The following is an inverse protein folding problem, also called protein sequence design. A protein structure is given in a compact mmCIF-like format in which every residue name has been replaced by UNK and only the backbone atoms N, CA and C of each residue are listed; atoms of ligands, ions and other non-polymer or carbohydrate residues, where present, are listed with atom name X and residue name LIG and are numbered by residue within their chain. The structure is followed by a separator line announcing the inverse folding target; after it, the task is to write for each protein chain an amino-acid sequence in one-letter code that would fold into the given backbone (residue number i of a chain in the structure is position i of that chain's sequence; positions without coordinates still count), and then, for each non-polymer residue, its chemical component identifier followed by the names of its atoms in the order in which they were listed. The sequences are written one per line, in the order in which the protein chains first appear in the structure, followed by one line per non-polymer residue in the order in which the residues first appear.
data_IF_066798729694
#
_entry.id   IF_066798729694
#
_cell.length_a   1.000
_cell.length_b   1.000
_cell.length_c   1.000
_cell.angle_alpha   90.00
_cell.angle_beta   90.00
_cell.angle_gamma   90.00
#
_symmetry.space_group_name_H-M   'P 1'
#
loop_
_entity.id
_entity.type
_entity.pdbx_description
1 polymer ?
#
# COMPACT_ATOMS: atom_id res chain seq x y z
N UNK A 1 42.32 19.21 -38.17
CA UNK A 1 41.18 19.64 -38.21
C UNK A 1 39.89 18.92 -37.87
N UNK A 2 39.18 18.58 -36.61
CA UNK A 2 38.11 17.45 -37.03
C UNK A 2 36.76 18.65 -36.35
N UNK A 3 35.78 18.59 -37.14
CA UNK A 3 34.43 19.24 -37.05
C UNK A 3 33.90 18.13 -35.58
N UNK A 4 33.41 18.48 -34.84
CA UNK A 4 32.09 18.14 -33.93
C UNK A 4 31.38 19.04 -34.45
N UNK A 5 30.07 17.94 -35.25
CA UNK A 5 28.98 18.49 -35.60
C UNK A 5 28.04 18.16 -34.15
N UNK A 6 27.94 18.90 -33.38
CA UNK A 6 26.79 18.62 -32.18
C UNK A 6 25.53 17.91 -32.92
N UNK A 7 24.68 16.73 -32.52
CA UNK A 7 23.65 16.21 -32.25
C UNK A 7 22.98 16.67 -31.29
N UNK A 8 22.21 17.12 -31.38
CA UNK A 8 21.13 17.17 -29.68
C UNK A 8 20.05 15.92 -29.95
N UNK A 9 21.09 15.31 -28.76
CA UNK A 9 20.08 13.71 -28.35
C UNK A 9 18.87 14.48 -28.41
N UNK A 10 18.01 13.35 -27.52
CA UNK A 10 16.36 13.47 -27.35
C UNK A 10 16.33 14.03 -26.14
N UNK A 11 16.11 15.18 -25.78
CA UNK A 11 15.31 15.41 -24.52
C UNK A 11 14.31 14.96 -24.19
N UNK A 12 14.26 13.91 -23.53
CA UNK A 12 13.34 13.26 -22.76
C UNK A 12 13.15 13.67 -21.20
N UNK A 13 12.78 14.56 -21.25
CA UNK A 13 11.80 15.09 -19.80
C UNK A 13 12.08 13.61 -18.95
N UNK A 14 12.82 13.99 -18.08
CA UNK A 14 12.40 13.26 -17.10
C UNK A 14 10.96 13.98 -16.22
N UNK A 15 10.19 13.27 -16.89
CA UNK A 15 8.87 13.54 -16.15
C UNK A 15 8.66 13.24 -14.59
N UNK A 16 8.65 14.12 -13.83
CA UNK A 16 8.97 13.21 -11.99
C UNK A 16 8.06 12.23 -12.29
N UNK A 17 8.34 11.02 -11.47
CA UNK A 17 7.13 10.41 -11.89
C UNK A 17 6.57 10.86 -10.61
N UNK A 18 5.04 10.81 -11.19
CA UNK A 18 3.74 11.09 -10.05
C UNK A 18 3.52 10.24 -8.93
N UNK A 19 4.33 9.86 -8.76
CA UNK A 19 4.08 8.43 -7.41
C UNK A 19 2.99 8.92 -6.23
N UNK A 20 2.04 10.06 -6.98
CA UNK A 20 0.88 9.36 -6.30
C UNK A 20 0.08 8.42 -6.85
N UNK A 21 -0.08 7.22 -6.75
CA UNK A 21 -0.86 6.25 -7.18
C UNK A 21 -2.23 6.60 -6.34
N UNK A 22 -3.56 7.32 -7.36
CA UNK A 22 -4.67 6.78 -5.83
C UNK A 22 -4.80 5.95 -5.40
N UNK A 23 -5.69 5.76 -4.13
CA UNK A 23 -5.40 5.19 -2.94
C UNK A 23 -6.42 4.01 -4.07
N UNK A 24 -5.78 3.31 -4.56
CA UNK A 24 -6.44 2.15 -5.97
C UNK A 24 -6.65 0.80 -5.28
N UNK A 25 -7.61 0.66 -5.04
CA UNK A 25 -8.01 -1.00 -4.18
C UNK A 25 -7.31 -2.07 -4.63
N UNK A 26 -6.87 -2.84 -3.70
CA UNK A 26 -5.92 -3.69 -4.37
C UNK A 26 -6.27 -5.19 -5.09
N UNK A 27 -5.24 -5.46 -6.03
CA UNK A 27 -5.94 -6.22 -6.90
C UNK A 27 -6.39 -7.50 -6.10
N UNK A 28 -7.92 -7.44 -6.72
CA UNK A 28 -8.34 -9.30 -5.68
C UNK A 28 -7.52 -10.68 -6.32
N UNK A 29 -6.37 -10.73 -7.32
CA UNK A 29 -6.18 -11.76 -7.45
C UNK A 29 -4.63 -11.73 -6.67
N UNK A 30 -4.04 -10.46 -5.91
CA UNK A 30 -3.41 -10.31 -5.21
C UNK A 30 -3.47 -10.80 -3.75
N UNK A 31 -4.61 -10.04 -3.40
CA UNK A 31 -5.58 -10.36 -2.18
C UNK A 31 -5.35 -12.46 -1.83
N UNK A 32 -5.44 -13.15 -3.00
CA UNK A 32 -5.70 -14.44 -3.38
C UNK A 32 -4.19 -14.69 -2.94
N UNK A 33 -3.16 -14.33 -2.74
CA UNK A 33 -2.03 -14.86 -2.88
C UNK A 33 -1.24 -14.23 -1.18
N UNK A 34 -1.55 -13.40 -1.03
CA UNK A 34 -1.29 -12.75 0.18
C UNK A 34 -2.20 -13.13 1.54
N UNK A 35 -1.72 -13.18 2.93
CA UNK A 35 -2.25 -13.88 3.84
C UNK A 35 -1.83 -13.64 5.19
N UNK A 36 -2.37 -13.34 6.56
CA UNK A 36 -2.11 -13.16 7.98
C UNK A 36 -0.62 -13.69 7.57
N UNK A 37 0.30 -13.09 8.40
CA UNK A 37 1.49 -13.66 8.83
C UNK A 37 1.60 -14.38 9.55
N UNK A 38 0.46 -14.55 10.93
CA UNK A 38 1.19 -15.29 12.00
C UNK A 38 -0.13 -16.64 11.91
N UNK A 39 -1.50 -16.73 11.04
CA UNK A 39 -2.18 -17.51 11.38
C UNK A 39 -2.41 -18.30 9.83
N UNK A 40 -1.96 -17.47 8.16
CA UNK A 40 -2.52 -18.01 7.45
C UNK A 40 -3.98 -17.89 6.88
N UNK A 41 -4.67 -17.21 7.57
CA UNK A 41 -6.17 -16.37 7.24
C UNK A 41 -6.12 -15.32 6.53
N UNK A 42 -6.95 -15.63 5.29
CA UNK A 42 -7.48 -14.63 4.18
C UNK A 42 -7.34 -13.27 5.09
N UNK A 43 -6.92 -12.33 4.51
CA UNK A 43 -7.07 -10.49 4.00
C UNK A 43 -8.21 -10.70 3.44
N UNK A 44 -8.79 -9.48 3.77
CA UNK A 44 -10.03 -8.45 3.10
C UNK A 44 -9.57 -7.18 2.83
N UNK A 45 -10.02 -6.06 2.01
CA UNK A 45 -9.74 -4.83 2.51
C UNK A 45 -10.80 -4.09 3.68
N UNK A 46 -10.55 -3.24 4.12
CA UNK A 46 -11.12 -2.77 5.24
C UNK A 46 -12.22 -1.82 4.31
N UNK A 47 -12.86 -1.14 5.06
CA UNK A 47 -14.40 -1.02 5.00
C UNK A 47 -13.80 0.45 5.43
N UNK A 48 -14.35 1.70 5.49
CA UNK A 48 -14.54 2.85 6.09
C UNK A 48 -14.59 3.04 7.33
N UNK A 49 -15.39 2.37 8.34
CA UNK A 49 -15.65 2.10 9.20
C UNK A 49 -14.43 1.49 10.04
N UNK A 50 -13.94 0.21 9.59
CA UNK A 50 -12.99 -0.38 10.36
C UNK A 50 -11.73 0.23 9.59
N UNK A 51 -11.46 1.24 9.27
CA UNK A 51 -10.22 2.16 8.77
C UNK A 51 -10.45 3.15 10.20
N UNK A 52 -11.59 3.73 9.82
CA UNK A 52 -11.66 5.52 11.17
C UNK A 52 -11.81 4.23 12.42
N UNK A 53 -12.29 2.41 12.69
CA UNK A 53 -11.84 2.02 14.13
C UNK A 53 -10.35 2.13 14.83
N UNK A 54 -9.79 1.59 13.39
CA UNK A 54 -8.45 1.60 13.57
C UNK A 54 -7.31 2.36 14.07
N UNK A 55 -7.92 3.66 13.27
CA UNK A 55 -7.06 4.98 13.44
C UNK A 55 -7.53 5.91 15.17
N UNK A 56 -8.88 4.94 16.03
CA UNK A 56 -8.99 5.33 17.19
C UNK A 56 -8.26 4.07 17.98
N UNK A 57 -7.63 3.24 17.34
CA UNK A 57 -6.37 2.08 18.50
C UNK A 57 -5.21 2.62 17.87
N UNK A 58 -5.20 3.21 16.68
CA UNK A 58 -3.51 3.44 16.83
C UNK A 58 -3.52 4.87 16.01
N UNK A 59 -2.58 6.15 16.37
CA UNK A 59 -2.48 7.07 15.49
C UNK A 59 -1.10 6.67 14.55
N UNK A 60 -1.83 7.01 13.34
CA UNK A 60 -0.92 6.85 11.83
C UNK A 60 -0.99 7.12 10.79
N UNK A 61 -0.04 7.35 9.54
CA UNK A 61 -0.04 7.81 8.41
C UNK A 61 -0.24 6.61 7.44
N UNK A 62 -1.49 6.07 7.91
CA UNK A 62 -2.35 5.32 6.71
C UNK A 62 -3.26 5.38 6.19
N UNK A 63 -3.74 4.95 4.84
CA UNK A 63 -5.01 5.47 4.17
C UNK A 63 -5.96 4.55 4.03
N UNK A 64 -5.36 3.38 3.83
CA UNK A 64 -6.19 1.67 3.64
C UNK A 64 -5.94 0.90 4.61
N UNK A 65 -6.68 0.09 4.63
CA UNK A 65 -5.72 -1.18 5.56
C UNK A 65 -6.07 -2.23 4.99
N UNK A 66 -5.88 -4.15 5.51
CA UNK A 66 -6.58 -5.23 5.21
C UNK A 66 -7.30 -5.69 7.13
N UNK A 67 -8.31 -6.48 6.84
CA UNK A 67 -8.95 -6.63 7.79
C UNK A 67 -8.58 -8.79 7.20
N UNK A 68 -8.21 -9.31 8.41
CA UNK A 68 -7.99 -10.81 8.81
C UNK A 68 -9.39 -11.27 8.87
N UNK A 69 -9.64 -12.17 8.02
CA UNK A 69 -10.91 -12.84 8.47
C UNK A 69 -11.62 -13.08 9.13
N UNK A 70 -11.50 -12.94 10.75
CA UNK A 70 -11.84 -12.98 11.84
C UNK A 70 -12.19 -11.69 12.04
N UNK A 71 -11.74 -10.31 11.71
CA UNK A 71 -12.11 -9.25 12.14
C UNK A 71 -11.47 -8.21 13.18
N UNK A 72 -10.70 -9.45 13.61
CA UNK A 72 -9.90 -8.96 14.80
C UNK A 72 -8.67 -7.96 14.56
N UNK A 73 -8.26 -8.09 13.76
CA UNK A 73 -6.59 -7.86 12.94
C UNK A 73 -6.68 -6.74 12.28
N UNK A 74 -6.64 -5.63 11.98
CA UNK A 74 -6.13 -4.59 10.74
C UNK A 74 -4.70 -4.47 10.56
N UNK A 75 -4.03 -4.43 9.19
CA UNK A 75 -2.90 -4.37 8.74
C UNK A 75 -2.70 -2.88 8.30
N UNK A 76 -2.52 -1.93 8.26
CA UNK A 76 -1.91 -0.75 7.70
C UNK A 76 -1.50 -1.26 6.42
N UNK A 77 -1.95 0.17 5.65
CA UNK A 77 -1.73 -0.02 4.00
C UNK A 77 -1.11 1.67 3.86
N UNK A 78 0.18 1.93 3.86
CA UNK A 78 0.84 3.06 3.73
C UNK A 78 1.79 3.37 2.65
N UNK A 79 1.00 4.57 1.64
CA UNK A 79 1.70 4.66 0.32
C UNK A 79 1.69 3.38 -0.49
N UNK A 80 0.80 2.96 -0.88
CA UNK A 80 -0.06 1.50 -1.58
C UNK A 80 0.57 0.36 -1.04
N UNK A 81 1.60 0.27 0.14
CA UNK A 81 2.22 -1.03 0.77
C UNK A 81 1.81 -1.62 2.57
N UNK A 82 1.03 -2.60 2.15
CA UNK A 82 0.53 -3.33 2.92
C UNK A 82 1.95 -4.11 4.08
N UNK A 83 1.31 -3.39 4.95
CA UNK A 83 2.25 -3.98 6.29
C UNK A 83 2.06 -4.88 6.88
N UNK A 84 2.77 -5.80 6.34
CA UNK A 84 1.93 -7.47 6.63
C UNK A 84 3.27 -8.26 8.12
N UNK A 85 3.22 -7.08 8.98
CA UNK A 85 4.06 -7.44 10.18
C UNK A 85 3.28 -7.45 11.56
N UNK A 86 3.73 -8.35 12.00
CA UNK A 86 2.85 -8.51 13.71
C UNK A 86 2.84 -7.22 14.78
N UNK A 87 3.86 -5.96 14.57
CA UNK A 87 4.53 -5.13 15.53
C UNK A 87 3.21 -3.95 14.19
N UNK A 88 2.79 -3.98 13.18
CA UNK A 88 2.10 -3.32 12.86
C UNK A 88 0.70 -3.25 12.54
N UNK A 89 0.25 -4.66 13.07
CA UNK A 89 -0.71 -5.06 13.36
C UNK A 89 -1.76 -4.26 14.23
N UNK A 90 -2.95 -3.84 13.91
CA UNK A 90 -3.66 -3.08 14.86
C UNK A 90 -4.47 -4.38 15.54
N UNK A 91 -4.79 -4.48 16.92
CA UNK A 91 -5.83 -5.12 17.05
C UNK A 91 -7.09 -4.31 17.54
N UNK A 92 -8.45 -4.55 16.61
CA UNK A 92 -10.07 -4.43 17.43
C UNK A 92 -10.24 -4.33 17.84
N UNK A 93 -10.28 -5.26 18.54
CA UNK A 93 -11.13 -6.15 19.92
C UNK A 93 -10.17 -5.71 21.26
#
# INVERSE_FOLDING_TARGET
MWKAASSPGPTASIRASPNTRPPEAMEKRLLEIICCPETRQPLREATPSELARARSFKAGNFEAGLIRQDEQVFYPIRNGIPLLISDEAIRLA
#
